data_IF_961067529983
#
_entry.id   IF_961067529983
#
_cell.length_a   1.000
_cell.length_b   1.000
_cell.length_c   1.000
_cell.angle_alpha   90.00
_cell.angle_beta   90.00
_cell.angle_gamma   90.00
#
_symmetry.space_group_name_H-M   'P 1'
#
loop_
_entity.id
_entity.type
_entity.pdbx_description
1 polymer ?
#
# COMPACT_ATOMS: atom_id res chain seq x y z
N UNK A 1 15.42 -8.86 -6.21
CA UNK A 1 15.45 -8.48 -4.61
C UNK A 1 14.18 -9.01 -3.91
N UNK A 2 14.37 -9.54 -2.97
CA UNK A 2 12.57 -10.28 -2.41
C UNK A 2 11.99 -9.37 -1.85
N UNK A 3 10.55 -9.75 -2.05
CA UNK A 3 8.91 -9.20 -1.45
C UNK A 3 8.99 -9.21 0.13
N UNK A 4 9.10 -7.63 0.60
CA UNK A 4 9.30 -7.08 1.94
C UNK A 4 8.38 -8.09 2.62
N UNK A 5 7.64 -8.67 2.32
CA UNK A 5 6.09 -9.76 2.91
C UNK A 5 6.93 -10.71 3.01
N UNK A 6 7.04 -11.21 4.98
CA UNK A 6 7.77 -12.01 5.27
C UNK A 6 7.58 -13.64 5.19
N UNK A 7 5.76 -14.04 4.78
CA UNK A 7 5.93 -14.70 4.86
C UNK A 7 5.65 -15.34 2.60
N UNK A 8 6.22 -13.66 1.94
CA UNK A 8 5.71 -14.18 0.38
C UNK A 8 7.86 -14.45 0.05
N UNK A 9 7.48 -15.82 -0.70
CA UNK A 9 8.91 -16.50 -1.29
C UNK A 9 9.64 -15.32 -2.63
N UNK A 10 8.05 -14.90 -2.86
CA UNK A 10 8.26 -14.22 -4.57
C UNK A 10 9.32 -12.70 -4.46
N UNK A 11 9.90 -12.92 -5.70
CA UNK A 11 10.83 -12.00 -6.10
C UNK A 11 9.72 -10.50 -6.28
N UNK A 12 10.55 -9.59 -5.96
CA UNK A 12 10.20 -8.19 -5.49
C UNK A 12 10.06 -7.37 -7.40
N UNK A 13 8.79 -6.98 -7.88
CA UNK A 13 8.78 -6.43 -8.93
C UNK A 13 9.29 -4.50 -9.31
N UNK A 14 8.68 -4.20 -7.91
CA UNK A 14 8.33 -2.79 -7.80
C UNK A 14 8.67 -2.62 -6.37
N UNK A 15 9.36 -1.30 -6.05
CA UNK A 15 9.57 -0.69 -4.81
C UNK A 15 8.11 0.02 -4.50
N UNK A 16 7.33 0.45 -3.92
CA UNK A 16 6.23 1.13 -3.95
C UNK A 16 6.34 1.85 -2.29
N UNK A 17 6.28 2.97 -2.33
CA UNK A 17 5.94 4.01 -0.86
C UNK A 17 4.53 3.71 0.38
N UNK A 18 4.59 2.99 1.33
CA UNK A 18 3.70 2.80 1.79
C UNK A 18 3.16 3.73 3.24
N UNK A 19 4.14 4.77 3.16
CA UNK A 19 4.31 5.92 4.54
C UNK A 19 5.43 6.70 4.61
N UNK A 20 5.40 7.75 4.35
CA UNK A 20 6.48 8.92 4.09
C UNK A 20 7.21 8.74 4.42
N UNK A 21 8.08 7.63 5.59
CA UNK A 21 9.20 7.37 6.13
C UNK A 21 9.39 5.59 5.69
N UNK A 22 8.30 5.15 4.98
CA UNK A 22 8.56 3.30 4.91
C UNK A 22 8.12 3.24 3.11
N UNK A 23 8.96 2.31 2.44
CA UNK A 23 8.99 2.00 1.54
C UNK A 23 8.88 0.27 1.12
N UNK A 24 8.28 -0.31 0.29
CA UNK A 24 8.59 -1.61 0.78
C UNK A 24 8.59 -2.12 -0.83
N UNK A 25 9.52 -3.67 -1.23
CA UNK A 25 9.37 -3.94 -2.01
C UNK A 25 8.01 -5.22 -2.40
N UNK A 26 7.64 -4.69 -3.14
CA UNK A 26 6.03 -5.74 -3.53
C UNK A 26 6.62 -6.74 -4.74
N UNK A 27 6.32 -8.07 -4.70
CA UNK A 27 6.12 -8.73 -6.36
C UNK A 27 4.69 -8.58 -6.38
N UNK A 28 3.98 -9.36 -7.83
CA UNK A 28 2.80 -9.11 -8.43
C UNK A 28 2.17 -9.29 -7.76
N UNK A 29 1.74 -10.31 -6.75
CA UNK A 29 0.52 -10.11 -6.05
C UNK A 29 0.23 -9.16 -5.50
N UNK A 30 1.46 -9.02 -4.33
CA UNK A 30 0.94 -7.61 -3.36
C UNK A 30 1.05 -6.22 -3.99
N UNK A 31 1.35 -6.51 -5.01
CA UNK A 31 1.55 -5.42 -5.92
C UNK A 31 0.26 -4.83 -5.98
N UNK A 32 -0.69 -5.43 -6.62
CA UNK A 32 -2.07 -5.79 -7.26
C UNK A 32 -3.35 -5.42 -5.74
N UNK A 33 -2.74 -6.10 -4.52
CA UNK A 33 -3.67 -6.26 -3.39
C UNK A 33 -3.33 -4.77 -2.75
N UNK A 34 -2.24 -4.48 -3.23
CA UNK A 34 -1.74 -2.43 -2.31
C UNK A 34 -2.00 -2.30 -3.06
N UNK A 35 -2.48 -1.62 -4.09
CA UNK A 35 -3.10 -0.90 -5.16
C UNK A 35 -4.75 -1.28 -4.88
N UNK A 36 -5.49 -2.17 -4.74
CA UNK A 36 -6.84 -2.60 -4.69
C UNK A 36 -6.89 -1.75 -3.28
N UNK A 37 -5.91 -1.91 -2.17
CA UNK A 37 -6.54 -1.77 -0.91
C UNK A 37 -6.41 0.11 -0.64
N UNK A 38 -5.86 0.42 -1.72
CA UNK A 38 -5.47 2.28 -1.18
C UNK A 38 -6.93 2.79 -2.52
N UNK A 39 -6.84 1.69 -3.74
CA UNK A 39 -8.47 2.32 -3.98
C UNK A 39 -9.94 2.28 -2.95
N UNK A 40 -10.09 1.08 -2.40
CA UNK A 40 -10.89 0.86 -1.49
C UNK A 40 -10.89 2.07 -0.26
N UNK A 41 -9.73 2.65 0.06
CA UNK A 41 -9.48 3.77 0.82
C UNK A 41 -8.96 4.73 0.74
N UNK A 42 -9.64 5.35 -0.58
CA UNK A 42 -10.79 6.77 -0.31
C UNK A 42 -11.41 6.57 0.82
N UNK A 43 -11.17 7.03 2.04
CA UNK A 43 -11.73 7.56 2.89
C UNK A 43 -11.93 9.14 2.31
N UNK A 44 -12.81 9.86 2.19
CA UNK A 44 -13.26 10.87 2.15
C UNK A 44 -12.90 11.33 3.47
N UNK A 45 -11.86 12.05 3.43
CA UNK A 45 -11.68 12.88 5.19
C UNK A 45 -12.61 14.14 5.00
N UNK A 46 -13.95 13.83 4.81
CA UNK A 46 -14.88 14.75 5.08
C UNK A 46 -14.17 15.58 6.59
N UNK A 47 -13.71 17.01 6.09
CA UNK A 47 -13.57 17.51 6.97
C UNK A 47 -14.32 17.51 8.56
N UNK A 48 -14.11 17.83 9.42
CA UNK A 48 -15.26 17.39 10.82
C UNK A 48 -15.53 18.55 11.44
N UNK A 49 -15.25 19.89 10.50
CA UNK A 49 -15.26 20.99 10.90
C UNK A 49 -16.79 21.92 10.57
N UNK A 50 -17.45 20.78 9.87
CA UNK A 50 -18.77 21.12 9.67
C UNK A 50 -20.00 20.48 10.43
N UNK A 51 -20.25 19.95 11.78
CA UNK A 51 -20.65 19.76 12.97
C UNK A 51 -20.74 21.21 13.68
N UNK A 52 -21.95 22.04 13.71
CA UNK A 52 -22.30 23.58 14.06
C UNK A 52 -22.33 23.26 15.68
#
# INVERSE_FOLDING_TARGET
>A
MQCSISECRGEAIQTVQISFRETRNLCKEHLELFQNKDKKHTINFTKASKFK
#
